data_IF_967790881756
#
_entry.id   IF_967790881756
#
_cell.length_a   1.000
_cell.length_b   1.000
_cell.length_c   1.000
_cell.angle_alpha   90.00
_cell.angle_beta   90.00
_cell.angle_gamma   90.00
#
_symmetry.space_group_name_H-M   'P 1'
#
loop_
_entity.id
_entity.type
_entity.pdbx_description
1 polymer ?
#
# COMPACT_ATOMS: atom_id res chain seq x y z
N UNK A 1 -12.28 13.29 10.42
CA UNK A 1 -10.58 14.06 10.52
C UNK A 1 -9.59 12.80 10.80
N UNK A 2 -9.35 11.64 11.28
CA UNK A 2 -8.52 10.96 11.40
C UNK A 2 -9.28 10.25 10.09
N UNK A 3 -10.07 9.60 9.63
CA UNK A 3 -11.25 9.19 8.73
C UNK A 3 -9.78 9.12 7.18
N UNK A 4 -10.23 10.47 7.27
CA UNK A 4 -9.95 10.90 5.89
C UNK A 4 -8.33 11.15 5.53
N UNK A 5 -7.46 11.41 6.54
CA UNK A 5 -6.16 10.93 7.04
C UNK A 5 -5.53 9.36 6.85
N UNK A 6 -6.78 8.67 7.01
CA UNK A 6 -6.11 7.34 6.45
C UNK A 6 -6.54 6.67 5.29
N UNK A 7 -7.66 7.51 4.98
CA UNK A 7 -7.91 6.85 3.47
C UNK A 7 -7.04 7.95 2.16
N UNK A 8 -6.70 8.91 3.38
CA UNK A 8 -5.39 9.62 2.13
C UNK A 8 -4.32 9.07 1.45
N UNK A 9 -4.00 8.34 3.61
CA UNK A 9 -2.71 7.49 3.55
C UNK A 9 -2.55 6.28 2.40
N UNK A 10 -3.88 5.27 2.06
CA UNK A 10 -4.15 4.79 1.25
C UNK A 10 -3.96 5.18 -0.17
N UNK A 11 -4.23 6.46 -0.36
CA UNK A 11 -4.38 6.63 -1.87
C UNK A 11 -2.98 7.47 -2.39
N UNK A 12 -2.45 7.70 -1.44
CA UNK A 12 -0.95 8.22 -1.24
C UNK A 12 0.23 7.40 -1.92
N UNK A 13 -0.06 6.12 -0.80
CA UNK A 13 0.75 4.71 -1.38
C UNK A 13 1.02 4.20 -2.68
N UNK A 14 -0.78 4.30 -2.89
CA UNK A 14 -0.91 3.86 -4.24
C UNK A 14 -0.38 5.05 -5.65
N UNK A 15 -0.42 6.13 -5.18
CA UNK A 15 -0.12 7.34 -5.96
C UNK A 15 1.28 7.26 -6.47
N UNK A 16 2.40 6.85 -5.14
CA UNK A 16 3.66 6.47 -5.10
C UNK A 16 4.09 5.57 -5.50
N UNK A 17 3.06 4.40 -5.56
CA UNK A 17 3.36 2.88 -6.08
C UNK A 17 3.63 3.08 -7.28
N UNK A 18 2.57 3.67 -8.52
CA UNK A 18 2.84 4.47 -9.10
C UNK A 18 3.77 4.78 -10.17
N UNK A 19 3.83 6.03 -9.24
CA UNK A 19 5.20 7.04 -9.61
C UNK A 19 6.56 6.72 -9.52
N UNK A 20 6.38 5.56 -8.81
CA UNK A 20 7.54 4.73 -8.39
C UNK A 20 8.42 5.84 -7.20
N UNK A 21 7.72 6.90 -6.72
CA UNK A 21 8.03 7.61 -5.52
C UNK A 21 8.79 6.95 -4.21
N UNK A 22 9.68 6.36 -4.30
CA UNK A 22 10.22 5.41 -3.08
C UNK A 22 10.49 6.07 -2.05
N UNK A 23 10.84 7.77 -1.95
CA UNK A 23 10.87 7.98 -0.89
C UNK A 23 9.26 8.47 -0.18
N UNK A 24 8.79 9.08 -0.78
CA UNK A 24 6.93 9.11 -0.48
C UNK A 24 7.13 7.62 -0.05
N UNK A 25 7.13 7.09 -0.39
CA UNK A 25 6.63 5.07 -0.25
C UNK A 25 7.74 4.94 1.80
N UNK A 26 8.65 4.99 1.57
CA UNK A 26 9.32 4.54 2.61
C UNK A 26 8.96 5.87 3.60
N UNK A 27 8.41 6.84 3.58
CA UNK A 27 7.42 8.14 4.65
C UNK A 27 6.47 7.08 4.97
N UNK A 28 5.83 6.75 4.09
CA UNK A 28 4.07 6.58 4.71
C UNK A 28 4.35 4.85 5.45
N UNK A 29 5.43 4.17 4.77
CA UNK A 29 4.76 2.59 5.24
C UNK A 29 6.36 2.66 6.58
N UNK A 30 6.02 1.76 7.44
CA UNK A 30 6.92 1.70 8.78
C UNK A 30 8.25 0.91 8.16
N UNK A 31 8.99 0.96 8.13
CA UNK A 31 10.36 0.15 8.05
C UNK A 31 10.66 -1.80 7.39
N UNK A 32 9.71 -2.38 9.07
CA UNK A 32 9.54 -3.35 9.20
C UNK A 32 8.26 -4.15 8.82
N UNK A 33 7.25 -3.35 8.19
CA UNK A 33 6.01 -3.47 7.59
C UNK A 33 5.84 -4.50 6.33
N UNK A 34 4.98 -5.77 6.33
CA UNK A 34 5.04 -6.59 4.92
C UNK A 34 3.95 -6.75 4.61
N UNK A 35 3.92 -6.92 2.93
CA UNK A 35 3.10 -7.16 2.25
C UNK A 35 2.47 -8.36 2.16
N UNK A 36 1.34 -8.57 2.28
CA UNK A 36 1.01 -10.01 2.21
C UNK A 36 -0.04 -10.46 0.59
N UNK A 37 0.66 -11.05 -0.36
CA UNK A 37 0.26 -11.03 -1.85
C UNK A 37 -1.10 -12.46 -1.78
N UNK A 38 -1.48 -12.31 -2.66
CA UNK A 38 -2.92 -13.31 -2.54
C UNK A 38 -2.44 -14.84 -2.63
N UNK A 39 -1.10 -15.00 -3.11
CA UNK A 39 -0.35 -16.13 -2.72
C UNK A 39 -0.29 -16.49 -1.66
N UNK A 40 -0.18 -15.68 -0.86
CA UNK A 40 0.19 -16.35 0.66
C UNK A 40 1.94 -15.65 0.63
N UNK A 41 2.53 -15.11 -0.14
CA UNK A 41 3.63 -14.98 -0.24
C UNK A 41 3.87 -13.33 0.83
N UNK A 42 4.62 -13.48 2.04
CA UNK A 42 5.26 -12.43 2.75
C UNK A 42 6.27 -11.69 2.29
N UNK A 43 5.93 -10.51 1.90
CA UNK A 43 7.23 -9.72 0.78
C UNK A 43 7.60 -8.54 2.30
N UNK A 44 8.92 -8.51 2.64
CA UNK A 44 9.48 -7.58 3.24
C UNK A 44 9.16 -6.27 2.39
N UNK A 45 8.82 -4.99 3.17
CA UNK A 45 8.65 -3.43 2.35
C UNK A 45 9.83 -3.17 1.95
N UNK A 46 10.77 -4.10 2.21
CA UNK A 46 12.29 -3.06 1.81
C UNK A 46 12.39 -3.65 0.50
N UNK A 47 12.28 -4.82 0.45
CA UNK A 47 12.39 -5.82 -0.84
C UNK A 47 11.26 -5.88 -1.97
N UNK A 48 10.15 -5.29 -1.64
CA UNK A 48 9.15 -4.51 -2.51
C UNK A 48 9.65 -3.62 -3.47
N UNK A 49 9.99 -2.27 -2.05
CA UNK A 49 10.67 -1.13 -2.64
C UNK A 49 12.14 -1.65 -4.03
N UNK A 50 12.74 -2.65 -3.70
CA UNK A 50 14.12 -2.61 -4.47
C UNK A 50 13.59 -3.01 -5.78
N UNK A 51 12.09 -4.25 -5.85
CA UNK A 51 11.41 -4.29 -7.02
C UNK A 51 10.89 -3.40 -7.69
N UNK A 52 10.47 -2.34 -6.83
CA UNK A 52 9.72 -1.11 -7.64
C UNK A 52 11.23 -0.64 -8.56
N UNK A 53 11.97 -0.32 -7.53
CA UNK A 53 13.30 0.26 -8.19
C UNK A 53 13.96 0.01 -9.59
N UNK A 54 13.80 -1.65 -8.96
CA UNK A 54 14.54 -2.95 -10.64
C UNK A 54 13.52 -2.90 -11.60
N UNK A 55 12.34 -2.26 -11.51
CA UNK A 55 11.16 -2.81 -12.60
C UNK A 55 10.40 -4.04 -12.33
N UNK A 56 11.10 -5.24 -11.72
CA UNK A 56 10.78 -6.20 -10.78
C UNK A 56 9.35 -6.57 -11.00
N UNK A 57 8.93 -5.62 -10.03
CA UNK A 57 7.35 -5.05 -10.26
C UNK A 57 7.43 -3.85 -10.77
N UNK A 58 6.18 -3.52 -11.93
CA UNK A 58 6.29 -2.44 -12.87
C UNK A 58 4.55 -2.12 -12.29
N UNK A 59 4.45 -1.23 -11.65
CA UNK A 59 3.06 -0.36 -11.77
C UNK A 59 2.54 0.45 -12.44
N UNK A 60 0.93 0.46 -13.40
CA UNK A 60 0.87 1.21 -14.46
C UNK A 60 0.12 2.43 -14.03
N UNK A 61 -0.85 2.14 -13.53
CA UNK A 61 -1.99 2.44 -13.07
C UNK A 61 -2.66 2.09 -11.68
N UNK A 62 -3.70 2.57 -11.06
CA UNK A 62 -4.55 2.22 -10.20
C UNK A 62 -5.32 3.05 -10.54
N UNK A 63 -6.74 2.13 -9.69
CA UNK A 63 -7.91 2.96 -9.74
C UNK A 63 -8.91 2.62 -8.18
N UNK A 64 -9.28 3.69 -7.43
CA UNK A 64 -10.06 3.55 -5.82
C UNK A 64 -11.37 2.99 -6.66
N UNK A 65 -12.30 1.77 -6.30
CA UNK A 65 -13.13 1.50 -6.25
C UNK A 65 -13.63 1.60 -5.02
N UNK A 66 -13.49 1.45 -4.10
CA UNK A 66 -13.87 1.61 -2.09
C UNK A 66 -12.53 1.59 -1.27
N UNK A 67 -13.49 2.34 -0.13
CA UNK A 67 -12.96 2.20 0.73
C UNK A 67 -13.49 2.05 2.06
N UNK A 68 -13.34 0.89 3.35
CA UNK A 68 -14.96 0.51 3.92
C UNK A 68 -13.83 -0.25 5.08
N UNK A 69 -14.57 -0.56 6.13
CA UNK A 69 -14.23 -1.41 7.43
C UNK A 69 -12.96 -0.46 8.03
N UNK A 70 -13.74 1.06 8.28
CA UNK A 70 -12.38 1.76 8.92
C UNK A 70 -12.76 1.70 10.53
N UNK A 71 -11.50 0.99 10.90
CA UNK A 71 -11.65 1.35 12.41
C UNK A 71 -10.45 1.69 13.44
N UNK A 72 -11.01 2.79 14.19
CA UNK A 72 -9.91 3.56 14.92
C UNK A 72 -9.89 3.15 16.43
N UNK A 73 -8.71 2.94 17.13
CA UNK A 73 -8.35 2.75 18.60
C UNK A 73 -7.19 3.33 19.08
N UNK A 74 -7.46 4.82 19.98
CA UNK A 74 -6.46 5.21 20.14
C UNK A 74 -5.02 5.35 19.31
N UNK A 75 -4.35 5.00 19.26
CA UNK A 75 -3.37 4.93 18.62
C UNK A 75 -3.15 4.08 17.31
N UNK A 76 -4.00 3.09 16.85
CA UNK A 76 -3.95 2.42 15.95
C UNK A 76 -5.20 2.46 15.04
N UNK A 77 -5.17 1.79 13.90
CA UNK A 77 -6.56 2.07 13.30
C UNK A 77 -6.24 0.78 11.59
N UNK A 78 -7.25 0.53 11.34
CA UNK A 78 -7.44 0.20 9.89
C UNK A 78 -8.32 0.19 9.35
N UNK A 79 -8.03 0.13 8.09
CA UNK A 79 -8.97 -0.38 6.64
C UNK A 79 -9.10 -0.86 5.77
N UNK A 80 -10.41 -1.68 4.89
CA UNK A 80 -10.21 -2.42 3.55
C UNK A 80 -10.58 -1.29 2.33
N UNK A 81 -8.76 -0.88 1.70
CA UNK A 81 -9.10 -0.36 0.71
C UNK A 81 -9.55 -1.49 -0.60
N UNK A 82 -10.44 -1.36 -1.64
CA UNK A 82 -10.34 -1.52 -2.89
C UNK A 82 -10.00 -1.31 -4.13
N UNK A 83 -9.14 -1.83 -5.22
CA UNK A 83 -8.91 -0.72 -6.49
C UNK A 83 -8.53 -2.17 -7.48
N UNK A 84 -8.72 -1.65 -8.65
CA UNK A 84 -7.32 -2.10 -9.90
C UNK A 84 -6.73 -0.97 -10.50
N UNK A 85 -5.63 -2.42 -10.00
CA UNK A 85 -4.49 -2.16 -10.45
C UNK A 85 -3.65 -2.72 -11.20
N UNK A 86 -3.53 -2.25 -12.49
CA UNK A 86 -2.36 -2.51 -13.24
C UNK A 86 -1.49 -2.69 -13.41
N UNK A 87 -0.54 -4.13 -13.66
CA UNK A 87 1.00 -4.20 -13.46
C UNK A 87 1.25 -5.34 -13.90
N UNK A 88 2.84 -5.04 -14.39
CA UNK A 88 3.47 -6.40 -14.81
C UNK A 88 4.05 -6.58 -13.06
N UNK A 89 4.33 -8.35 -12.76
CA UNK A 89 4.77 -9.00 -11.62
C UNK A 89 5.88 -9.84 -12.13
N UNK A 90 7.44 -9.99 -11.68
CA UNK A 90 7.99 -10.47 -12.18
C UNK A 90 7.99 -11.47 -13.56
N UNK A 91 8.11 -10.36 -14.35
CA UNK A 91 7.77 -10.84 -15.45
C UNK A 91 6.17 -11.05 -16.29
N UNK A 92 5.17 -11.64 -15.25
CA UNK A 92 4.22 -11.58 -16.10
C UNK A 92 2.92 -10.42 -16.18
N UNK A 93 2.40 -10.04 -17.44
CA UNK A 93 1.59 -9.26 -17.00
C UNK A 93 1.97 -8.23 -18.73
N UNK A 94 1.67 -6.95 -18.83
CA UNK A 94 0.83 -6.35 -17.51
C UNK A 94 -0.67 -7.15 -17.92
N UNK A 95 -1.17 -6.83 -16.27
CA UNK A 95 -2.43 -7.24 -16.19
C UNK A 95 -3.41 -6.47 -15.10
N UNK A 96 -4.28 -5.97 -15.04
CA UNK A 96 -5.35 -5.32 -14.21
C UNK A 96 -5.93 -6.62 -13.08
N UNK A 97 -5.60 -6.42 -12.07
CA UNK A 97 -5.69 -7.37 -10.35
C UNK A 97 -6.81 -5.87 -10.33
N UNK A 98 -8.21 -6.94 -9.38
CA UNK A 98 -8.69 -6.84 -8.23
C UNK A 98 -8.03 -6.68 -6.89
N UNK A 99 -7.95 -5.74 -7.13
CA UNK A 99 -7.46 -6.42 -5.36
C UNK A 99 -8.27 -5.67 -4.23
N UNK A 100 -8.19 -6.83 -3.05
CA UNK A 100 -8.93 -6.49 -1.45
C UNK A 100 -7.69 -6.09 -0.73
N UNK A 101 -7.46 -4.75 -0.18
CA UNK A 101 -6.39 -5.11 0.69
C UNK A 101 -6.58 -4.41 2.20
N UNK A 102 -6.37 -5.15 3.60
CA UNK A 102 -6.50 -4.91 4.67
C UNK A 102 -4.99 -3.98 5.43
N UNK A 103 -5.56 -2.61 5.36
CA UNK A 103 -4.15 -1.79 5.71
C UNK A 103 -4.45 -1.28 6.98
N UNK A 104 -3.42 -2.00 7.93
CA UNK A 104 -3.08 -1.36 9.67
C UNK A 104 -1.98 0.06 9.57
N UNK A 105 -2.61 0.72 10.97
CA UNK A 105 -1.69 1.65 10.96
C UNK A 105 -1.58 1.57 12.19
N UNK A 106 -0.70 2.58 12.39
CA UNK A 106 0.04 2.75 13.85
C UNK A 106 0.47 4.27 13.89
N UNK A 107 -0.04 5.27 15.07
CA UNK A 107 0.60 6.24 14.72
C UNK A 107 1.72 6.76 15.87
N UNK A 108 2.61 6.72 15.22
CA UNK A 108 4.55 6.96 15.25
C UNK A 108 4.39 8.72 15.20
N UNK A 109 5.12 9.35 15.97
CA UNK A 109 5.61 10.64 16.29
C UNK A 109 4.77 11.44 15.84
N UNK A 110 3.67 11.38 16.27
CA UNK A 110 2.04 12.17 15.63
C UNK A 110 1.53 11.86 14.10
N UNK A 111 2.76 11.25 13.47
CA UNK A 111 2.00 10.73 12.05
C UNK A 111 1.66 9.50 12.01
N UNK A 112 0.40 9.18 10.90
CA UNK A 112 -0.13 7.67 10.75
C UNK A 112 0.34 6.97 9.65
N UNK A 113 1.70 5.83 10.14
CA UNK A 113 2.25 5.30 9.32
C UNK A 113 1.63 3.86 9.11
N UNK A 114 1.67 3.27 7.99
CA UNK A 114 1.37 1.94 7.60
C UNK A 114 2.29 1.15 7.96
N UNK A 115 1.77 -0.39 8.89
CA UNK A 115 2.84 -1.59 9.66
C UNK A 115 1.91 -2.29 8.87
N UNK A 116 1.15 -2.46 7.94
CA UNK A 116 0.88 -3.94 7.58
C UNK A 116 -0.19 -3.68 6.22
#
# INVERSE_FOLDING_TARGET
MIEEILKNRYRQVNDAMVAKDKKTLAELIAPDSVLVHMTGYVQPVKEWLAQIESEEMRYYAWQEDAIKAIHITDNTASLVGQSRVKARVWGAGPATWRLQIKMDFEKIDGDWKIIK
#
